data_IF_725474959383
#
_entry.id   IF_725474959383
#
_cell.length_a   1.000
_cell.length_b   1.000
_cell.length_c   1.000
_cell.angle_alpha   90.00
_cell.angle_beta   90.00
_cell.angle_gamma   90.00
#
_symmetry.space_group_name_H-M   'P 1'
#
loop_
_entity.id
_entity.type
_entity.pdbx_description
1 polymer ?
#
# COMPACT_ATOMS: atom_id res chain seq x y z
N UNK A 1 -1.66 -24.77 -22.43
CA UNK A 1 -2.34 -23.99 -20.97
C UNK A 1 -2.92 -22.86 -21.68
N UNK A 2 -4.06 -22.42 -21.47
CA UNK A 2 -4.64 -21.55 -21.81
C UNK A 2 -4.77 -20.07 -20.26
N UNK A 3 -4.32 -18.76 -20.29
CA UNK A 3 -4.16 -18.47 -19.44
C UNK A 3 -5.22 -16.60 -20.11
N UNK A 4 -6.15 -16.93 -19.12
CA UNK A 4 -7.11 -15.96 -18.68
C UNK A 4 -7.06 -14.81 -17.64
N UNK A 5 -6.53 -13.93 -18.14
CA UNK A 5 -6.84 -12.75 -16.82
C UNK A 5 -8.14 -12.36 -16.36
N UNK A 6 -8.44 -12.63 -14.99
CA UNK A 6 -9.36 -11.96 -14.22
C UNK A 6 -9.62 -10.56 -14.38
N UNK A 7 -8.98 -9.97 -14.90
CA UNK A 7 -9.50 -8.24 -14.90
C UNK A 7 -9.42 -7.78 -16.20
N UNK A 8 -10.59 -8.21 -17.24
CA UNK A 8 -10.97 -7.16 -18.25
C UNK A 8 -12.01 -6.69 -18.28
N UNK A 9 -12.00 -5.68 -18.37
CA UNK A 9 -13.13 -4.53 -17.95
C UNK A 9 -13.88 -4.35 -19.46
N UNK A 10 -13.41 -5.00 -20.18
CA UNK A 10 -14.10 -5.25 -21.68
C UNK A 10 -14.82 -6.32 -21.72
N UNK A 11 -15.90 -6.43 -21.06
CA UNK A 11 -16.90 -7.65 -20.81
C UNK A 11 -16.74 -8.57 -22.63
N UNK A 12 -16.54 -7.29 -23.67
CA UNK A 12 -16.87 -8.06 -25.03
C UNK A 12 -15.46 -9.01 -25.49
N UNK A 13 -14.86 -8.85 -24.96
CA UNK A 13 -13.90 -9.59 -26.02
C UNK A 13 -12.61 -10.49 -24.50
N UNK A 14 -12.79 -11.78 -25.17
CA UNK A 14 -12.01 -13.02 -24.71
C UNK A 14 -11.01 -12.87 -24.97
N UNK A 15 -9.65 -12.33 -24.15
CA UNK A 15 -8.15 -12.01 -24.03
C UNK A 15 -7.97 -13.14 -23.32
N UNK A 16 -7.25 -14.18 -23.83
CA UNK A 16 -6.20 -14.81 -23.36
C UNK A 16 -4.91 -15.30 -23.86
N UNK A 17 -3.70 -15.35 -23.22
CA UNK A 17 -2.45 -15.95 -24.21
C UNK A 17 -2.51 -17.25 -23.95
N UNK A 18 -2.24 -18.09 -24.90
CA UNK A 18 -2.17 -19.56 -24.79
C UNK A 18 -0.35 -19.82 -24.89
N UNK A 19 0.58 -20.65 -23.98
CA UNK A 19 1.82 -20.87 -24.23
C UNK A 19 1.82 -22.48 -23.86
N UNK A 20 2.38 -22.43 -25.35
CA UNK A 20 2.66 -24.06 -25.36
C UNK A 20 4.12 -24.28 -26.23
N UNK A 21 4.90 -25.65 -25.63
CA UNK A 21 6.15 -25.80 -25.81
C UNK A 21 6.47 -26.83 -26.69
N UNK A 22 7.80 -27.76 -26.85
CA UNK A 22 7.88 -29.53 -27.06
C UNK A 22 7.84 -30.07 -26.33
N UNK A 23 7.85 -31.43 -26.15
CA UNK A 23 7.17 -31.99 -25.39
C UNK A 23 8.10 -31.91 -23.93
N UNK A 24 9.36 -31.80 -23.82
CA UNK A 24 9.76 -32.22 -22.87
C UNK A 24 10.45 -30.45 -22.38
N UNK A 25 9.60 -29.23 -22.32
CA UNK A 25 9.51 -28.54 -22.12
C UNK A 25 8.82 -28.14 -21.19
N UNK A 26 7.84 -29.04 -20.50
CA UNK A 26 6.66 -28.72 -19.49
C UNK A 26 7.08 -27.76 -18.31
N UNK A 27 8.21 -27.81 -18.02
CA UNK A 27 8.45 -26.96 -16.44
C UNK A 27 9.05 -25.41 -17.09
N UNK A 28 9.88 -25.19 -18.48
CA UNK A 28 9.53 -24.38 -18.99
C UNK A 28 8.33 -23.01 -19.16
N UNK A 29 7.13 -24.15 -19.72
CA UNK A 29 5.81 -23.78 -19.80
C UNK A 29 5.02 -23.11 -18.57
N UNK A 30 5.38 -24.27 -17.77
CA UNK A 30 5.14 -23.55 -16.31
C UNK A 30 5.55 -22.71 -15.85
N UNK A 31 6.62 -22.34 -15.30
CA UNK A 31 7.55 -21.53 -15.03
C UNK A 31 7.34 -20.14 -15.98
N UNK A 32 7.20 -19.94 -17.23
CA UNK A 32 7.16 -19.05 -18.04
C UNK A 32 5.01 -18.65 -18.09
N UNK A 33 4.08 -19.19 -17.72
CA UNK A 33 2.71 -19.45 -17.57
C UNK A 33 2.99 -18.61 -16.00
N UNK A 34 3.59 -18.98 -14.64
CA UNK A 34 2.96 -18.98 -13.54
C UNK A 34 4.01 -17.01 -13.21
N UNK A 35 5.14 -16.86 -14.65
CA UNK A 35 5.41 -15.45 -14.97
C UNK A 35 4.67 -14.15 -15.09
N UNK A 36 3.90 -14.49 -16.08
CA UNK A 36 2.42 -14.01 -16.56
C UNK A 36 1.54 -13.72 -15.42
N UNK A 37 1.28 -14.36 -14.42
CA UNK A 37 0.05 -14.64 -13.51
C UNK A 37 1.09 -14.02 -12.23
N UNK A 38 2.26 -13.90 -12.21
CA UNK A 38 2.98 -12.91 -10.95
C UNK A 38 2.78 -11.50 -10.82
N UNK A 39 1.74 -11.08 -10.46
CA UNK A 39 1.24 -9.68 -9.97
C UNK A 39 1.95 -8.97 -9.79
N UNK A 40 3.25 -8.06 -10.16
CA UNK A 40 3.83 -6.78 -9.08
C UNK A 40 3.42 -6.34 -8.51
N UNK A 41 3.68 -6.33 -6.86
CA UNK A 41 3.22 -5.96 -5.54
C UNK A 41 4.41 -5.41 -5.03
N UNK A 42 3.66 -4.12 -4.25
CA UNK A 42 4.71 -3.25 -3.28
C UNK A 42 3.98 -3.06 -1.91
N UNK A 43 4.87 -3.21 -0.66
CA UNK A 43 4.45 -3.27 0.46
C UNK A 43 3.97 -1.55 0.81
N UNK A 44 2.84 -1.33 1.37
CA UNK A 44 2.62 -0.17 1.91
C UNK A 44 2.13 0.03 3.24
N UNK A 45 2.42 0.84 4.04
CA UNK A 45 1.99 1.59 5.45
C UNK A 45 0.99 2.11 5.18
N UNK A 46 0.26 1.82 6.04
CA UNK A 46 -0.90 2.70 6.26
C UNK A 46 -1.01 3.08 8.32
N UNK A 47 -1.38 4.25 8.26
CA UNK A 47 -1.75 4.73 10.11
C UNK A 47 -2.97 5.16 10.30
N UNK A 48 -4.09 5.38 9.63
CA UNK A 48 -5.04 5.56 9.82
C UNK A 48 -6.36 5.41 9.54
N UNK A 49 -7.30 5.40 8.92
CA UNK A 49 -8.22 5.15 8.16
C UNK A 49 -8.16 3.90 7.37
N UNK A 50 -7.16 3.82 6.87
CA UNK A 50 -6.63 2.77 5.32
C UNK A 50 -6.51 1.70 6.52
N UNK A 51 -6.49 1.50 7.80
CA UNK A 51 -5.67 0.15 8.61
C UNK A 51 -6.81 -1.27 8.57
N UNK A 52 -6.85 -1.98 8.74
CA UNK A 52 -7.58 -3.58 8.56
C UNK A 52 -8.79 -2.82 9.75
N UNK A 53 -10.36 -2.98 9.37
CA UNK A 53 -11.31 -2.91 10.43
C UNK A 53 -11.55 -1.16 10.08
N UNK A 54 -11.04 -0.29 9.66
CA UNK A 54 -11.52 0.89 9.59
C UNK A 54 -12.23 1.60 8.21
N UNK A 55 -12.88 2.76 8.36
CA UNK A 55 -13.87 2.98 7.41
C UNK A 55 -13.13 3.44 5.77
N UNK A 56 -12.01 2.90 5.31
CA UNK A 56 -11.21 3.54 4.50
C UNK A 56 -10.60 2.24 4.25
N UNK A 57 -10.59 0.99 4.32
CA UNK A 57 -9.72 -0.27 4.11
C UNK A 57 -10.50 -0.55 2.97
N UNK A 58 -12.11 0.06 2.65
CA UNK A 58 -12.35 -0.58 1.53
C UNK A 58 -11.82 -0.26 0.00
N UNK A 59 -11.55 1.03 0.39
CA UNK A 59 -10.31 1.79 -0.68
C UNK A 59 -8.86 0.50 -1.78
N UNK A 60 -8.14 0.34 -0.48
CA UNK A 60 -7.66 -0.33 -0.51
C UNK A 60 -7.88 -2.16 -1.33
N UNK A 61 -8.52 -2.46 -0.15
CA UNK A 61 -9.09 -3.83 -0.93
C UNK A 61 -10.06 -3.67 -2.18
N UNK A 62 -10.51 -3.02 -2.91
CA UNK A 62 -10.93 -2.78 -4.07
C UNK A 62 -10.06 -2.47 -5.19
N UNK A 63 -8.60 -2.01 -4.80
CA UNK A 63 -7.68 -1.90 -5.49
C UNK A 63 -6.99 -3.42 -5.92
N UNK A 64 -7.71 -4.50 -5.13
CA UNK A 64 -6.69 -6.13 -4.90
C UNK A 64 -5.65 -5.60 -4.10
N UNK A 65 -5.63 -4.76 -3.22
CA UNK A 65 -4.36 -4.62 -2.03
C UNK A 65 -5.02 -6.06 -0.93
N UNK A 66 -3.74 -6.60 -0.47
CA UNK A 66 -4.35 -7.67 0.75
C UNK A 66 -3.52 -7.51 1.85
N UNK A 67 -3.78 -7.23 2.92
CA UNK A 67 -3.46 -7.08 4.60
C UNK A 67 -2.55 -7.95 4.74
N UNK A 68 -1.45 -7.76 4.99
CA UNK A 68 -0.20 -8.53 5.32
C UNK A 68 -0.23 -8.64 7.04
N UNK A 69 -0.02 -7.27 7.41
CA UNK A 69 0.43 -7.71 8.85
C UNK A 69 0.05 -5.84 9.64
N UNK A 70 -0.58 -6.52 10.63
CA UNK A 70 -0.21 -5.21 11.68
C UNK A 70 1.55 -5.40 12.64
N UNK A 71 1.91 -3.44 12.26
CA UNK A 71 3.47 -3.35 12.50
C UNK A 71 3.26 -2.03 13.55
N UNK A 72 4.69 -1.65 13.52
CA UNK A 72 4.80 -0.32 13.85
C UNK A 72 6.38 0.53 13.29
N UNK A 73 6.34 1.68 12.89
CA UNK A 73 7.60 2.38 12.22
C UNK A 73 8.79 2.16 13.46
N UNK A 74 9.91 2.70 12.86
CA UNK A 74 10.94 3.49 13.80
C UNK A 74 10.63 3.97 14.77
N UNK A 75 11.23 4.48 15.62
CA UNK A 75 11.27 5.40 16.66
C UNK A 75 11.54 6.76 16.54
N UNK A 76 11.90 7.00 14.82
CA UNK A 76 11.49 8.22 14.68
C UNK A 76 10.52 8.78 13.49
N UNK A 77 9.42 8.40 14.36
CA UNK A 77 8.16 9.48 13.50
C UNK A 77 7.50 9.83 14.72
N UNK A 78 6.90 10.82 14.18
CA UNK A 78 5.40 11.44 15.24
C UNK A 78 4.22 11.57 14.38
N UNK A 79 3.16 11.10 14.82
CA UNK A 79 1.30 11.31 14.24
C UNK A 79 1.30 12.38 15.12
N UNK A 80 0.18 13.03 14.11
CA UNK A 80 -0.24 14.38 14.44
C UNK A 80 -2.00 14.05 13.67
N UNK A 81 -3.24 14.74 14.39
CA UNK A 81 -4.24 14.77 13.80
C UNK A 81 -4.62 16.04 12.95
N UNK A 82 -4.45 16.37 11.76
CA UNK A 82 -4.43 17.52 10.83
C UNK A 82 -5.85 17.97 11.29
N UNK A 83 -5.44 19.52 11.26
CA UNK A 83 -6.87 20.19 10.95
C UNK A 83 -7.27 19.99 9.08
N UNK A 84 -7.64 18.76 8.61
CA UNK A 84 -8.26 18.60 7.59
C UNK A 84 -9.78 17.95 7.09
N UNK A 85 -10.70 17.98 6.36
CA UNK A 85 -12.01 18.11 6.41
C UNK A 85 -12.00 16.42 4.91
N UNK A 86 -11.58 15.40 5.44
CA UNK A 86 -12.38 14.72 6.53
C UNK A 86 -11.05 15.34 7.49
N UNK A 87 -10.99 14.75 8.67
CA UNK A 87 -9.67 14.42 9.62
C UNK A 87 -9.26 13.59 9.28
N UNK A 88 -7.65 13.47 9.10
CA UNK A 88 -6.57 12.98 8.41
C UNK A 88 -5.23 12.73 9.80
N UNK A 89 -4.90 11.40 9.58
CA UNK A 89 -3.44 11.39 10.47
C UNK A 89 -2.40 11.91 9.52
N UNK A 90 -1.14 12.71 9.83
CA UNK A 90 -0.08 13.00 9.48
C UNK A 90 1.10 12.43 10.18
N UNK A 91 1.54 11.77 8.93
CA UNK A 91 3.17 10.72 9.84
C UNK A 91 4.01 11.33 9.42
N UNK A 92 5.24 11.93 10.33
CA UNK A 92 6.14 13.05 9.74
C UNK A 92 7.40 12.30 10.66
N UNK A 93 8.45 12.05 10.03
CA UNK A 93 9.82 11.93 10.80
C UNK A 93 10.47 12.52 11.20
N UNK A 94 10.60 12.45 12.54
CA UNK A 94 11.30 13.29 13.77
C UNK A 94 12.40 12.90 14.36
N UNK A 95 13.32 13.62 15.25
CA UNK A 95 14.01 12.99 15.37
C UNK A 95 13.84 12.27 16.93
N UNK A 96 12.68 13.34 17.37
CA UNK A 96 12.32 12.56 18.74
C UNK A 96 11.37 12.13 18.40
N UNK A 97 10.85 10.92 18.10
CA UNK A 97 9.66 10.37 17.87
C UNK A 97 9.51 9.11 18.42
N UNK A 98 8.03 8.80 18.29
CA UNK A 98 7.81 7.40 18.72
C UNK A 98 7.71 5.96 17.58
N UNK A 99 7.79 4.93 18.10
CA UNK A 99 7.26 3.96 17.51
C UNK A 99 5.48 3.94 17.04
N UNK A 100 4.96 4.41 15.80
CA UNK A 100 3.16 4.59 15.32
C UNK A 100 2.82 2.94 15.08
N UNK A 101 1.99 2.53 15.16
CA UNK A 101 0.67 1.69 14.86
C UNK A 101 0.83 1.88 13.56
N UNK A 102 1.21 0.64 12.96
CA UNK A 102 0.80 0.82 11.24
C UNK A 102 -0.08 -0.45 10.86
N UNK A 103 -0.54 -0.82 9.56
CA UNK A 103 -0.70 -1.60 8.96
C UNK A 103 0.30 -1.77 7.74
N UNK A 104 0.65 -3.00 7.55
CA UNK A 104 1.07 -3.03 5.85
C UNK A 104 0.30 -4.01 4.89
N UNK A 105 -0.53 -3.63 3.90
CA UNK A 105 -0.87 -3.90 2.71
C UNK A 105 -0.20 -4.00 1.42
N UNK A 106 0.16 -5.68 0.78
CA UNK A 106 0.53 -5.55 -0.31
C UNK A 106 -0.46 -5.06 -1.64
N UNK A 107 0.24 -3.94 -2.35
CA UNK A 107 -0.97 -3.33 -3.40
C UNK A 107 -0.11 -4.13 -4.82
N UNK A 108 -0.92 -4.26 -5.79
CA UNK A 108 -0.56 -4.75 -6.90
C UNK A 108 -0.03 -4.14 -7.89
N UNK A 109 1.52 -3.48 -7.90
CA UNK A 109 2.18 -1.92 -9.10
C UNK A 109 1.00 -1.89 -10.40
N UNK A 110 0.26 -2.72 -11.44
CA UNK A 110 -0.84 -1.85 -11.51
C UNK A 110 -1.81 -0.92 -11.69
N UNK A 111 -1.94 -1.07 -9.73
CA UNK A 111 -2.96 -0.14 -9.45
C UNK A 111 -2.27 0.82 -8.58
N UNK A 112 -1.28 1.11 -8.29
CA UNK A 112 -0.36 2.35 -7.73
C UNK A 112 -0.31 3.71 -8.50
N UNK A 113 -0.60 3.89 -9.48
CA UNK A 113 -0.86 4.63 -10.00
C UNK A 113 -2.17 5.77 -9.76
N UNK A 114 -3.35 4.36 -10.03
CA UNK A 114 -4.95 4.99 -9.42
C UNK A 114 -4.84 5.17 -8.09
N UNK A 115 -4.32 4.36 -7.25
CA UNK A 115 -4.37 4.59 -6.19
C UNK A 115 -3.49 6.24 -5.42
N UNK A 116 -2.36 6.65 -6.28
CA UNK A 116 -1.62 7.62 -5.80
C UNK A 116 -2.36 8.96 -6.31
N UNK A 117 -2.98 9.22 -7.40
CA UNK A 117 -3.59 9.87 -7.86
C UNK A 117 -4.89 9.99 -7.08
N UNK A 118 -5.46 9.47 -5.90
CA UNK A 118 -6.58 10.21 -4.87
C UNK A 118 -5.78 10.34 -3.70
N UNK A 119 -4.35 10.54 -3.43
CA UNK A 119 -3.61 11.20 -2.12
C UNK A 119 -3.54 12.81 -2.53
N UNK A 120 -4.36 13.38 -1.65
CA UNK A 120 -4.39 15.11 -1.56
C UNK A 120 -3.58 15.64 -0.66
N UNK A 121 -3.13 16.66 -1.12
CA UNK A 121 -2.28 17.32 0.08
C UNK A 121 -3.18 17.52 1.44
N UNK A 122 -2.86 17.94 2.43
CA UNK A 122 -1.03 17.57 2.86
C UNK A 122 -0.71 15.79 2.79
N UNK A 123 -0.98 15.21 2.75
CA UNK A 123 -0.92 13.69 2.32
C UNK A 123 0.53 13.90 0.83
N UNK A 124 1.77 13.10 1.16
CA UNK A 124 2.38 12.59 0.36
C UNK A 124 2.57 10.91 0.75
N UNK A 125 3.69 10.20 -0.66
CA UNK A 125 3.93 8.76 -0.19
C UNK A 125 5.36 9.06 -0.74
N UNK A 126 6.25 8.22 0.73
CA UNK A 126 7.09 8.30 0.79
C UNK A 126 8.10 6.72 1.35
N UNK A 127 9.03 6.54 1.61
CA UNK A 127 9.76 5.48 2.17
C UNK A 127 9.58 5.64 3.57
N UNK A 128 9.15 4.52 4.49
CA UNK A 128 8.51 4.83 6.01
C UNK A 128 9.21 3.57 6.45
N UNK A 129 10.19 3.43 7.26
CA UNK A 129 10.91 2.76 8.05
C UNK A 129 10.04 1.94 9.16
N UNK A 130 10.26 0.64 9.17
CA UNK A 130 9.74 -0.26 10.04
C UNK A 130 10.42 -0.64 11.71
N UNK A 131 9.78 -0.59 12.67
CA UNK A 131 10.49 -0.89 13.53
C UNK A 131 11.34 -2.22 13.74
N UNK A 132 11.65 -3.28 12.72
CA UNK A 132 12.62 -4.18 12.08
C UNK A 132 13.72 -4.08 11.14
N UNK A 133 13.86 -2.64 10.67
CA UNK A 133 14.89 -2.08 9.69
C UNK A 133 14.36 -1.96 8.33
N UNK A 134 13.06 -3.18 8.07
CA UNK A 134 12.49 -2.95 6.21
C UNK A 134 12.01 -1.26 5.59
N UNK A 135 12.44 -0.76 4.85
CA UNK A 135 11.64 0.35 4.30
C UNK A 135 10.38 -0.07 3.47
N UNK A 136 9.39 0.26 3.72
CA UNK A 136 8.39 0.45 2.61
C UNK A 136 8.12 1.66 2.10
N UNK A 137 6.83 1.79 1.17
CA UNK A 137 6.12 2.69 0.53
C UNK A 137 4.98 3.23 1.95
N UNK A 138 4.46 4.39 1.89
CA UNK A 138 4.07 4.47 2.67
C UNK A 138 3.02 6.29 2.61
N UNK A 139 1.97 6.63 3.36
CA UNK A 139 1.67 7.75 3.76
C UNK A 139 2.60 8.81 4.56
N UNK A 140 3.72 9.72 4.44
CA UNK A 140 3.69 10.86 5.35
C UNK A 140 2.87 12.18 5.24
N UNK A 141 3.28 12.97 5.72
CA UNK A 141 2.63 14.31 5.95
C UNK A 141 3.76 15.56 5.56
N UNK A 142 3.46 16.50 4.64
CA UNK A 142 4.33 17.36 4.78
C UNK A 142 4.42 18.41 6.01
N UNK A 143 5.68 19.01 6.17
CA UNK A 143 6.01 19.60 7.43
C UNK A 143 4.80 20.86 7.47
N UNK A 144 4.80 21.90 6.91
CA UNK A 144 3.57 22.84 6.95
C UNK A 144 2.51 22.54 7.63
N UNK A 145 1.80 20.97 7.42
CA UNK A 145 0.45 20.69 7.73
C UNK A 145 0.16 20.35 9.13
N UNK A 146 1.59 20.70 10.02
CA UNK A 146 1.55 19.62 11.44
C UNK A 146 2.03 20.72 12.12
N UNK A 147 1.97 22.40 11.96
CA UNK A 147 2.70 23.10 12.70
C UNK A 147 1.31 23.63 13.40
N UNK A 148 0.05 23.35 13.14
CA UNK A 148 -1.54 24.13 13.90
C UNK A 148 -2.05 22.47 14.34
N UNK A 149 -1.45 21.28 13.77
CA UNK A 149 -2.38 19.86 14.25
C UNK A 149 -1.69 19.74 15.59
N UNK A 150 -3.16 18.79 16.23
CA UNK A 150 -2.78 18.09 17.53
C UNK A 150 -2.06 17.18 17.31
N UNK A 151 -0.84 17.29 17.86
CA UNK A 151 0.29 16.46 18.28
C UNK A 151 -0.19 14.41 18.70
N UNK A 152 -0.52 13.88 18.47
CA UNK A 152 -1.09 12.70 18.81
C UNK A 152 0.22 11.26 19.21
N UNK A 153 1.50 11.49 19.22
CA UNK A 153 2.53 10.87 18.95
C UNK A 153 2.18 9.45 20.33
N UNK A 154 1.97 10.39 21.15
CA UNK A 154 2.10 9.22 22.53
C UNK A 154 0.72 8.31 22.61
N UNK A 155 -0.24 8.45 21.53
CA UNK A 155 -1.58 7.38 21.27
C UNK A 155 -0.97 6.51 20.56
N UNK A 156 0.13 6.95 19.68
CA UNK A 156 0.76 5.63 19.24
C UNK A 156 -0.11 4.85 17.86
N UNK A 157 -1.40 5.65 17.75
CA UNK A 157 -2.26 5.56 16.63
C UNK A 157 -3.38 6.11 16.64
N UNK A 158 -4.25 6.20 15.42
CA UNK A 158 -5.23 7.32 15.05
C UNK A 158 -6.44 6.69 15.11
#
# INVERSE_FOLDING_TARGET
MTLVPENTQDKNLPFGITIFGLADSTNLVLQTAESFLKTESIDFAVCGLHKKGYALESQLTELGAEYIESTATAKEYKLYKLNTNPIKPGLVRAENGENINIDIFKIPVSKLGSFMSNVSTPLSIGNVELIDGRRVKGFLCEEYAVKDAEDITSKKSF
#
